data_IF_339650392243
#
_entry.id   IF_339650392243
#
_cell.length_a   1.000
_cell.length_b   1.000
_cell.length_c   1.000
_cell.angle_alpha   90.00
_cell.angle_beta   90.00
_cell.angle_gamma   90.00
#
_symmetry.space_group_name_H-M   'P 1'
#
loop_
_entity.id
_entity.type
_entity.pdbx_description
1 polymer ?
#
# COMPACT_ATOMS: atom_id res chain seq x y z
N UNK A 1 14.02 20.97 13.79
CA UNK A 1 12.95 21.49 13.20
C UNK A 1 11.67 20.81 13.43
N UNK A 2 10.76 20.65 14.21
CA UNK A 2 9.83 19.91 14.26
C UNK A 2 8.29 20.79 13.08
N UNK A 3 8.54 19.88 12.13
CA UNK A 3 7.32 20.11 11.37
C UNK A 3 6.28 20.08 12.24
N UNK A 4 5.26 21.15 12.51
CA UNK A 4 4.15 20.89 13.02
C UNK A 4 3.15 20.48 11.80
N UNK A 5 2.66 19.03 12.26
CA UNK A 5 1.55 18.88 11.47
C UNK A 5 0.74 19.98 10.94
N UNK A 6 1.16 20.68 9.71
CA UNK A 6 -0.59 21.39 9.42
C UNK A 6 -1.75 20.72 9.51
N UNK A 7 -3.12 21.51 9.94
CA UNK A 7 -4.24 20.55 9.79
C UNK A 7 -4.63 20.57 8.34
N UNK A 8 -3.98 20.83 7.39
CA UNK A 8 -4.00 20.39 6.13
C UNK A 8 -3.23 19.39 5.52
N UNK A 9 -2.18 18.61 6.18
CA UNK A 9 -1.57 17.76 6.09
C UNK A 9 -2.34 16.64 6.90
N UNK A 10 -3.01 16.68 7.90
CA UNK A 10 -3.81 15.64 9.23
C UNK A 10 -4.50 15.49 8.16
N UNK A 11 -5.80 16.09 7.17
CA UNK A 11 -6.47 15.66 6.17
C UNK A 11 -6.21 14.77 5.38
N UNK A 12 -5.40 15.38 4.51
CA UNK A 12 -4.42 14.68 3.27
C UNK A 12 -3.93 13.07 4.14
N UNK A 13 -3.45 13.21 5.16
CA UNK A 13 -3.00 11.19 5.95
C UNK A 13 -4.50 11.20 6.06
N UNK A 14 -5.70 11.30 6.44
CA UNK A 14 -6.80 10.94 6.74
C UNK A 14 -7.20 9.86 5.70
N UNK A 15 -7.38 11.06 4.38
CA UNK A 15 -8.05 10.89 2.88
C UNK A 15 -7.15 9.88 2.60
N UNK A 16 -5.96 9.88 2.40
CA UNK A 16 -4.79 9.12 1.73
C UNK A 16 -5.13 7.53 2.46
N UNK A 17 -4.46 7.66 3.75
CA UNK A 17 -4.86 6.22 4.50
C UNK A 17 -5.88 5.85 4.68
N UNK A 18 -7.19 6.40 4.60
CA UNK A 18 -8.56 5.70 4.76
C UNK A 18 -9.04 5.03 2.96
N UNK A 19 -8.25 5.52 2.26
CA UNK A 19 -8.45 5.20 0.89
C UNK A 19 -7.49 3.67 0.55
N UNK A 20 -6.48 3.93 1.34
CA UNK A 20 -5.74 2.50 1.65
C UNK A 20 -6.12 1.83 2.09
N UNK A 21 -6.65 1.66 3.01
CA UNK A 21 -7.56 1.16 4.19
C UNK A 21 -8.83 0.48 3.47
N UNK A 22 -9.37 1.09 2.84
CA UNK A 22 -10.35 0.58 1.68
C UNK A 22 -9.62 -0.26 0.68
N UNK A 23 -8.80 0.11 -0.09
CA UNK A 23 -8.13 -0.94 -1.00
C UNK A 23 -8.09 -2.24 -0.51
N UNK A 24 -6.99 -2.23 0.76
CA UNK A 24 -6.65 -3.42 1.61
C UNK A 24 -7.94 -4.28 1.87
N UNK A 25 -9.16 -3.68 2.07
CA UNK A 25 -10.19 -4.03 2.55
C UNK A 25 -11.08 -5.17 1.72
N UNK A 26 -11.05 -4.03 0.49
CA UNK A 26 -11.71 -4.61 -0.46
C UNK A 26 -10.65 -5.80 -1.69
N UNK A 27 -9.57 -5.21 -2.46
CA UNK A 27 -8.73 -6.03 -3.06
C UNK A 27 -8.10 -7.16 -2.54
N UNK A 28 -7.73 -7.03 -0.97
CA UNK A 28 -7.62 -8.39 -0.14
C UNK A 28 -8.30 -9.00 0.04
N UNK A 29 -9.80 -8.98 0.30
CA UNK A 29 -10.27 -9.75 0.60
C UNK A 29 -10.84 -10.56 -0.95
N UNK A 30 -11.41 -10.09 -2.42
CA UNK A 30 -11.28 -10.10 -3.85
C UNK A 30 -10.21 -11.37 -4.04
N UNK A 31 -9.16 -10.89 -3.58
CA UNK A 31 -7.84 -11.58 -4.32
C UNK A 31 -7.53 -12.73 -3.60
N UNK A 32 -8.33 -13.00 -2.08
CA UNK A 32 -7.75 -14.51 -1.89
C UNK A 32 -9.26 -15.03 -1.70
N UNK A 33 -10.47 -15.01 -2.68
CA UNK A 33 -11.21 -15.65 -2.84
C UNK A 33 -10.71 -16.87 -4.10
N UNK A 34 -11.22 -18.24 -3.84
CA UNK A 34 -10.54 -19.17 -4.85
C UNK A 34 -10.79 -19.29 -6.03
N UNK A 35 -11.49 -18.50 -6.81
CA UNK A 35 -11.61 -18.19 -7.92
C UNK A 35 -10.03 -17.62 -8.39
N UNK A 36 -9.30 -16.98 -8.06
CA UNK A 36 -7.78 -16.12 -7.86
C UNK A 36 -7.12 -17.30 -7.82
N UNK A 37 -7.31 -18.67 -7.02
CA UNK A 37 -6.13 -19.39 -6.74
C UNK A 37 -5.55 -20.06 -7.71
N UNK A 38 -6.30 -20.10 -9.26
CA UNK A 38 -5.73 -20.52 -9.98
C UNK A 38 -4.51 -21.29 -10.06
N UNK A 39 -4.00 -22.79 -10.24
CA UNK A 39 -2.57 -22.87 -11.01
C UNK A 39 -1.89 -22.23 -11.82
N UNK A 40 -1.08 -21.31 -11.19
CA UNK A 40 -0.20 -20.61 -12.21
C UNK A 40 -0.12 -19.51 -12.70
N UNK A 41 -0.97 -19.03 -12.07
CA UNK A 41 -1.23 -17.41 -11.94
C UNK A 41 -1.18 -17.11 -10.60
N UNK A 42 0.12 -17.18 -9.96
CA UNK A 42 0.88 -17.01 -9.01
C UNK A 42 0.50 -14.77 -8.59
N UNK A 43 -0.84 -14.65 -8.76
CA UNK A 43 -0.88 -12.99 -8.41
C UNK A 43 -1.54 -13.33 -6.77
N UNK A 44 0.41 -13.17 -6.16
CA UNK A 44 -0.07 -12.34 -5.02
C UNK A 44 -0.86 -11.48 -5.05
N UNK A 45 -1.64 -11.19 -4.05
CA UNK A 45 -2.17 -10.23 -3.60
C UNK A 45 -1.52 -9.20 -3.38
N UNK A 46 -0.12 -9.02 -2.94
CA UNK A 46 0.45 -8.22 -2.80
C UNK A 46 0.83 -7.48 -4.20
N UNK A 47 1.09 -8.53 -5.40
CA UNK A 47 1.32 -7.65 -6.85
C UNK A 47 0.64 -6.94 -7.26
N UNK A 48 -0.64 -6.78 -6.81
CA UNK A 48 -1.43 -5.76 -7.61
C UNK A 48 -1.72 -4.70 -6.49
N UNK A 49 -1.89 -4.74 -4.90
CA UNK A 49 -1.93 -3.85 -3.71
C UNK A 49 -0.97 -3.18 -3.54
N UNK A 50 0.60 -3.19 -3.55
CA UNK A 50 1.32 -2.68 -3.50
C UNK A 50 1.86 -1.22 -4.29
N UNK A 51 1.50 -1.87 -5.94
CA UNK A 51 1.91 -0.64 -7.36
C UNK A 51 0.56 0.38 -6.96
N UNK A 52 -1.40 -0.10 -6.52
CA UNK A 52 -2.08 0.82 -5.60
C UNK A 52 -1.81 1.92 -4.59
N UNK A 53 -0.78 0.72 -3.66
CA UNK A 53 -0.43 1.68 -2.25
C UNK A 53 0.90 2.39 -2.27
N UNK A 54 1.58 2.29 -3.63
CA UNK A 54 2.60 3.02 -3.63
C UNK A 54 1.84 4.17 -4.79
N UNK A 55 0.90 4.21 -5.10
CA UNK A 55 0.17 5.43 -6.30
C UNK A 55 -0.45 6.37 -4.96
N UNK A 56 -1.06 6.16 -4.69
CA UNK A 56 -1.58 6.52 -3.01
C UNK A 56 -0.41 7.38 -2.04
N UNK A 57 0.45 6.54 -1.74
CA UNK A 57 1.37 6.72 -0.94
C UNK A 57 2.42 7.88 -1.85
N UNK A 58 2.28 7.84 -3.06
CA UNK A 58 3.36 9.06 -3.63
C UNK A 58 2.59 10.52 -4.04
N UNK A 59 1.12 10.22 -4.12
CA UNK A 59 0.04 11.21 -3.90
C UNK A 59 0.16 11.85 -2.52
N UNK A 60 -0.20 11.44 -1.52
CA UNK A 60 0.05 12.05 -0.19
C UNK A 60 1.46 12.25 -0.22
N UNK A 61 2.74 11.74 -0.52
CA UNK A 61 3.92 12.50 -0.58
C UNK A 61 3.68 13.81 -1.27
N UNK A 62 3.08 13.85 -2.30
CA UNK A 62 3.40 15.45 -3.45
C UNK A 62 2.36 15.96 -2.70
N UNK A 63 1.47 16.08 -1.97
CA UNK A 63 0.82 17.13 -1.72
C UNK A 63 1.00 18.26 -0.03
N UNK A 64 1.48 16.37 0.38
CA UNK A 64 2.15 17.09 2.04
C UNK A 64 3.34 17.89 1.47
N UNK A 65 4.31 17.18 0.98
CA UNK A 65 5.96 17.27 0.95
C UNK A 65 6.73 16.67 1.89
N UNK A 66 5.93 15.66 2.63
CA UNK A 66 6.15 15.32 3.87
C UNK A 66 6.17 14.09 3.92
N UNK A 67 7.29 12.75 3.96
CA UNK A 67 7.85 11.51 4.14
C UNK A 67 6.96 10.81 5.30
N UNK A 68 6.77 11.89 6.45
CA UNK A 68 5.92 11.51 7.94
C UNK A 68 4.57 11.40 7.19
N UNK A 69 4.40 12.14 6.52
CA UNK A 69 2.11 11.32 6.15
C UNK A 69 2.46 10.30 5.56
N UNK A 70 3.27 9.93 4.72
CA UNK A 70 3.47 8.40 4.57
C UNK A 70 3.20 7.30 5.59
N UNK A 71 4.39 7.55 6.70
CA UNK A 71 3.79 6.78 7.40
C UNK A 71 2.38 6.88 8.62
N UNK A 72 2.49 7.94 8.49
CA UNK A 72 1.36 8.34 9.12
C UNK A 72 -0.07 7.36 8.84
N UNK A 73 -0.06 8.00 7.33
CA UNK A 73 -1.41 6.91 6.36
C UNK A 73 -0.87 5.36 6.30
N UNK A 74 0.29 4.59 6.48
CA UNK A 74 0.28 3.65 6.69
C UNK A 74 -0.13 3.08 8.27
N UNK A 75 0.09 3.58 9.18
CA UNK A 75 -0.60 3.77 10.29
C UNK A 75 -1.82 3.44 10.61
N UNK A 76 -2.96 4.77 9.89
CA UNK A 76 -3.79 4.60 9.66
C UNK A 76 -4.63 3.50 9.21
N UNK A 77 -3.96 3.13 8.15
CA UNK A 77 -4.63 1.90 6.98
C UNK A 77 -4.65 0.61 7.99
N UNK A 78 -2.91 0.38 8.61
CA UNK A 78 -2.95 -0.59 9.70
C UNK A 78 -4.25 -0.61 11.13
N UNK A 79 -4.47 0.24 11.27
CA UNK A 79 -5.31 0.53 12.44
C UNK A 79 -6.62 0.60 11.86
N UNK A 80 -6.92 0.62 10.75
CA UNK A 80 -8.59 0.20 9.93
C UNK A 80 -8.71 -1.05 9.73
N UNK A 81 -7.65 -1.99 9.23
CA UNK A 81 -7.34 -3.50 9.27
C UNK A 81 -7.67 -3.69 10.76
N UNK A 82 -6.82 -3.46 11.29
CA UNK A 82 -6.73 -4.07 13.14
C UNK A 82 -8.70 -4.02 13.50
N UNK A 83 -9.46 -3.08 13.36
CA UNK A 83 -10.43 -2.89 13.51
C UNK A 83 -11.22 -4.63 13.09
N UNK A 84 -10.91 -5.27 12.37
CA UNK A 84 -11.41 -6.51 12.29
C UNK A 84 -11.03 -7.81 13.52
N UNK A 85 -10.43 -7.04 14.19
CA UNK A 85 -9.75 -7.86 15.38
C UNK A 85 -11.80 -8.24 16.42
N UNK A 86 -12.23 -6.68 16.43
CA UNK A 86 -13.48 -6.91 16.68
C UNK A 86 -14.74 -7.98 16.50
N UNK A 87 -14.71 -8.41 15.45
CA UNK A 87 -14.89 -9.67 14.94
C UNK A 87 -14.69 -10.85 15.04
N UNK A 88 -13.19 -11.25 14.44
CA UNK A 88 -12.67 -12.44 14.44
C UNK A 88 -11.92 -12.80 15.34
N UNK A 89 -11.65 -11.97 16.72
CA UNK A 89 -10.32 -11.75 17.57
C UNK A 89 -9.06 -11.12 17.02
N UNK A 90 -8.01 -11.61 17.80
CA UNK A 90 -6.82 -10.81 17.53
C UNK A 90 -5.91 -12.39 17.18
N UNK A 91 -6.18 -12.75 16.31
CA UNK A 91 -5.32 -13.67 15.31
C UNK A 91 -4.32 -13.18 14.31
N UNK A 92 -3.88 -14.08 14.43
CA UNK A 92 -2.26 -13.79 13.30
C UNK A 92 -2.91 -13.28 11.89
N UNK A 93 -4.06 -14.08 11.36
CA UNK A 93 -4.93 -13.33 10.07
C UNK A 93 -5.21 -11.83 10.04
N UNK A 94 -5.05 -11.34 11.25
CA UNK A 94 -5.57 -9.77 11.73
C UNK A 94 -4.65 -9.31 11.84
N UNK A 95 -3.39 -9.38 12.46
CA UNK A 95 -2.63 -8.62 13.45
C UNK A 95 -1.60 -8.33 11.80
N UNK A 96 -1.32 -9.70 11.42
CA UNK A 96 0.11 -9.47 10.55
C UNK A 96 -0.42 -9.25 9.33
N UNK A 97 -1.57 -8.99 9.18
CA UNK A 97 -1.56 -8.11 7.27
C UNK A 97 -1.97 -6.54 7.72
N UNK A 98 -1.54 -5.71 8.86
CA UNK A 98 -1.97 -4.68 9.54
C UNK A 98 -0.43 -4.34 9.75
N UNK A 99 0.09 -5.25 10.84
CA UNK A 99 1.89 -5.07 10.65
C UNK A 99 2.67 -4.60 9.71
N UNK A 100 2.31 -5.68 8.38
CA UNK A 100 2.53 -5.75 6.67
C UNK A 100 2.73 -4.24 6.01
N UNK A 101 1.21 -3.66 6.61
CA UNK A 101 0.52 -2.16 5.99
C UNK A 101 1.70 -0.81 6.35
N UNK A 102 2.00 -1.40 7.85
CA UNK A 102 2.86 -0.66 8.23
C UNK A 102 4.56 -0.52 7.92
N UNK A 103 5.00 -1.59 7.84
CA UNK A 103 6.08 -2.06 7.19
C UNK A 103 6.13 -1.27 6.10
N UNK A 104 5.39 -1.99 4.75
CA UNK A 104 5.38 -1.30 3.80
C UNK A 104 5.62 0.43 3.26
N UNK A 105 4.38 1.12 4.46
CA UNK A 105 4.58 2.29 4.39
C UNK A 105 5.54 2.62 5.44
N UNK A 106 6.64 2.05 5.65
CA UNK A 106 7.52 2.57 6.31
C UNK A 106 9.20 2.24 5.08
N UNK A 107 8.86 1.64 4.68
CA UNK A 107 9.84 1.21 3.03
C UNK A 107 9.57 2.67 2.52
N UNK A 108 8.67 2.77 1.88
CA UNK A 108 8.03 3.41 1.21
C UNK A 108 7.73 4.56 1.50
N UNK A 109 7.99 5.45 2.83
CA UNK A 109 8.41 6.58 2.95
C UNK A 109 9.43 6.93 2.97
N UNK A 110 10.52 5.86 3.21
CA UNK A 110 12.34 5.85 3.55
C UNK A 110 12.26 6.11 2.20
N UNK A 111 12.22 5.16 1.08
CA UNK A 111 12.53 5.33 -0.30
C UNK A 111 12.14 6.49 -0.96
N UNK A 112 11.22 7.46 -1.11
CA UNK A 112 9.97 8.67 -0.89
C UNK A 112 11.34 9.85 -0.86
N UNK A 113 11.70 9.51 0.67
CA UNK A 113 12.59 10.61 1.51
C UNK A 113 13.52 10.68 0.47
N UNK A 114 14.56 9.22 0.25
CA UNK A 114 15.80 9.35 0.01
C UNK A 114 15.98 9.33 -1.46
N UNK A 115 14.78 9.78 -2.37
CA UNK A 115 14.93 9.70 -3.69
C UNK A 115 13.77 11.35 -4.12
N UNK A 116 13.07 11.23 -3.55
CA UNK A 116 12.60 12.75 -4.06
C UNK A 116 12.26 12.51 -4.98
N UNK A 117 11.59 11.84 -5.85
CA UNK A 117 10.93 11.72 -7.49
C UNK A 117 10.22 13.18 -7.67
N UNK A 118 10.21 13.56 -8.56
CA UNK A 118 9.36 14.33 -9.18
C UNK A 118 8.64 14.85 -10.09
N UNK A 119 8.79 13.41 -10.83
CA UNK A 119 8.10 12.89 -12.21
C UNK A 119 7.96 11.40 -11.64
N UNK A 120 6.59 10.75 -12.81
CA UNK A 120 6.42 9.40 -11.95
C UNK A 120 7.06 8.59 -13.17
N UNK A 121 7.35 8.87 -14.31
CA UNK A 121 8.52 8.62 -14.86
C UNK A 121 9.87 8.55 -15.36
N UNK A 122 10.24 9.05 -13.84
CA UNK A 122 11.90 9.47 -13.46
C UNK A 122 12.49 7.96 -13.60
N UNK A 123 13.99 8.09 -13.13
CA UNK A 123 14.50 6.86 -12.98
C UNK A 123 14.73 6.71 -11.52
N UNK A 124 14.78 8.13 -10.58
CA UNK A 124 14.70 8.35 -9.21
C UNK A 124 13.06 7.91 -8.61
N UNK A 125 12.19 7.74 -9.44
CA UNK A 125 10.74 7.02 -9.16
C UNK A 125 11.17 5.70 -9.05
N UNK A 126 11.45 5.25 -10.29
CA UNK A 126 11.98 3.89 -10.77
C UNK A 126 12.81 3.19 -9.18
N UNK A 127 14.05 3.82 -8.99
CA UNK A 127 14.60 3.49 -7.92
C UNK A 127 14.13 3.47 -6.63
N UNK A 128 13.32 4.68 -6.36
CA UNK A 128 12.46 4.48 -5.02
C UNK A 128 11.45 3.24 -5.42
N UNK A 129 10.57 2.90 -6.28
CA UNK A 129 9.92 1.93 -5.95
C UNK A 129 10.87 0.19 -6.05
N UNK A 130 11.87 0.27 -6.59
CA UNK A 130 12.52 -1.28 -6.01
C UNK A 130 13.27 -1.04 -4.82
N UNK A 131 13.75 -0.17 -4.08
CA UNK A 131 14.04 0.28 -3.04
C UNK A 131 13.46 -0.16 -1.89
N UNK A 132 11.77 0.66 -2.14
CA UNK A 132 11.12 -0.05 -1.14
C UNK A 132 10.42 -0.92 -1.28
N UNK A 133 10.42 -2.06 -2.34
CA UNK A 133 9.82 -3.51 -2.38
C UNK A 133 11.09 -3.84 -2.23
N UNK A 134 12.29 -3.86 -2.24
CA UNK A 134 13.23 -4.88 -1.48
C UNK A 134 13.87 -4.80 -0.18
N UNK A 135 13.23 -3.79 0.33
CA UNK A 135 13.13 -3.50 1.71
C UNK A 135 11.80 -3.67 2.54
N UNK A 136 10.76 -3.83 2.05
CA UNK A 136 9.33 -4.55 2.24
C UNK A 136 9.42 -5.98 2.21
N UNK A 137 10.13 -6.73 1.13
CA UNK A 137 10.56 -8.16 1.00
C UNK A 137 11.02 -8.41 1.74
N UNK A 138 12.12 -7.94 2.50
CA UNK A 138 13.04 -8.31 3.31
C UNK A 138 12.69 -8.34 4.83
N UNK A 139 12.03 -7.12 5.17
CA UNK A 139 11.22 -6.81 6.42
C UNK A 139 10.39 -7.96 6.41
N UNK A 140 9.49 -8.17 5.57
CA UNK A 140 8.43 -9.19 5.69
C UNK A 140 8.84 -10.33 6.12
N UNK A 141 9.99 -11.05 5.48
CA UNK A 141 10.53 -12.11 5.61
C UNK A 141 11.20 -12.62 7.13
N UNK A 142 12.51 -11.07 7.65
CA UNK A 142 12.45 -11.11 8.89
C UNK A 142 11.23 -11.10 9.71
N UNK A 143 9.82 -10.77 9.74
CA UNK A 143 8.48 -10.56 10.36
C UNK A 143 8.13 -11.93 10.79
N UNK A 144 8.18 -12.93 9.10
CA UNK A 144 7.53 -14.38 9.24
C UNK A 144 8.81 -14.95 9.77
N UNK A 145 9.95 -14.73 10.00
CA UNK A 145 10.74 -15.74 10.83
C UNK A 145 10.60 -15.68 12.00
N UNK A 146 10.33 -14.16 12.34
CA UNK A 146 10.04 -13.84 14.09
C UNK A 146 9.17 -14.38 14.47
N UNK A 147 8.37 -14.60 13.58
CA UNK A 147 6.11 -15.05 14.11
C UNK A 147 6.35 -16.69 14.02
N UNK A 148 7.74 -17.21 13.79
CA UNK A 148 7.46 -18.46 13.69
C UNK A 148 7.37 -19.49 12.65
N UNK A 149 7.44 -18.79 11.75
CA UNK A 149 7.16 -19.01 10.16
C UNK A 149 7.73 -20.37 10.04
N UNK A 150 7.88 -21.45 10.87
CA UNK A 150 8.57 -22.93 10.37
C UNK A 150 7.46 -23.65 9.45
N UNK A 151 6.58 -23.04 8.95
CA UNK A 151 5.41 -23.76 7.64
C UNK A 151 6.14 -23.12 6.09
N UNK A 152 7.29 -21.73 6.60
CA UNK A 152 7.70 -21.46 5.30
C UNK A 152 8.69 -22.08 5.24
N UNK A 153 9.59 -22.82 5.46
CA UNK A 153 10.79 -23.23 5.68
C UNK A 153 11.14 -24.41 6.36
N UNK A 154 9.85 -25.43 6.14
CA UNK A 154 9.77 -26.39 7.10
C UNK A 154 11.38 -27.92 6.87
N UNK A 155 12.20 -27.09 5.75
CA UNK A 155 13.71 -27.59 5.46
C UNK A 155 14.57 -26.17 5.34
N UNK A 156 15.96 -26.71 5.52
CA UNK A 156 17.21 -25.97 5.29
C UNK A 156 17.26 -25.53 3.74
N UNK A 157 16.77 -26.72 3.39
CA UNK A 157 16.74 -26.75 1.33
C UNK A 157 15.50 -25.87 0.80
N UNK A 158 14.46 -25.94 1.54
CA UNK A 158 13.25 -25.44 1.39
C UNK A 158 13.52 -23.65 1.48
N UNK A 159 13.96 -23.27 2.59
CA UNK A 159 14.74 -21.69 3.08
C UNK A 159 15.47 -21.33 1.99
N UNK A 160 16.35 -22.44 1.41
CA UNK A 160 17.71 -21.88 0.26
C UNK A 160 17.53 -21.31 -0.83
N UNK A 161 16.11 -22.25 -1.33
CA UNK A 161 15.10 -22.29 -2.90
C UNK A 161 14.21 -21.56 -2.46
N UNK A 162 13.57 -21.33 -1.29
CA UNK A 162 12.53 -20.61 -1.33
C UNK A 162 12.52 -18.86 -1.30
N UNK A 163 13.62 -18.98 -0.37
CA UNK A 163 14.24 -17.48 0.00
C UNK A 163 14.49 -16.71 -1.61
N UNK A 164 15.92 -17.54 -1.94
CA UNK A 164 16.14 -17.14 -3.12
C UNK A 164 15.33 -16.51 -4.21
N UNK A 165 14.22 -17.68 -4.82
CA UNK A 165 12.53 -17.60 -5.25
C UNK A 165 11.94 -16.35 -5.03
N UNK A 166 11.64 -16.64 -3.78
CA UNK A 166 10.36 -15.42 -2.90
C UNK A 166 11.32 -14.18 -3.14
N UNK A 167 12.07 -13.92 -2.70
CA UNK A 167 13.09 -12.56 -2.93
C UNK A 167 13.13 -12.04 -4.29
N UNK A 168 13.81 -12.75 -5.00
CA UNK A 168 14.40 -12.44 -6.33
C UNK A 168 13.00 -12.32 -7.21
N UNK A 169 12.24 -13.49 -7.39
CA UNK A 169 11.28 -13.46 -8.42
C UNK A 169 9.96 -12.55 -7.87
N UNK A 170 9.70 -12.61 -6.67
CA UNK A 170 8.63 -11.48 -5.96
C UNK A 170 8.64 -10.33 -6.03
N UNK A 171 10.01 -10.46 -5.73
CA UNK A 171 10.32 -9.12 -5.82
C UNK A 171 10.33 -7.71 -7.07
N UNK A 172 11.17 -8.69 -8.15
CA UNK A 172 11.02 -8.93 -9.75
C UNK A 172 9.61 -8.33 -10.12
N UNK A 173 8.81 -9.37 -9.81
CA UNK A 173 7.48 -9.09 -10.37
C UNK A 173 6.89 -8.05 -9.96
N UNK A 174 6.78 -8.20 -8.18
CA UNK A 174 5.94 -6.54 -8.05
C UNK A 174 6.63 -5.70 -8.59
N UNK A 175 7.73 -5.37 -8.78
CA UNK A 175 8.42 -4.17 -9.31
C UNK A 175 8.01 -3.91 -10.87
N UNK A 176 7.83 -4.81 -11.27
CA UNK A 176 7.68 -4.69 -12.60
C UNK A 176 5.80 -4.16 -12.79
N UNK A 177 4.92 -5.04 -11.85
CA UNK A 177 3.57 -4.96 -11.96
C UNK A 177 3.60 -3.15 -11.09
N UNK A 178 4.08 -2.81 -10.33
CA UNK A 178 4.28 -1.36 -9.74
C UNK A 178 4.90 -0.78 -11.14
N UNK A 179 5.89 -0.85 -12.33
CA UNK A 179 5.71 0.21 -12.96
C UNK A 179 4.71 0.53 -13.76
N UNK A 180 4.47 -1.11 -14.49
CA UNK A 180 2.82 -1.11 -15.54
C UNK A 180 1.74 -0.60 -14.93
N UNK A 181 1.21 -0.85 -13.81
CA UNK A 181 -0.02 -0.20 -13.23
C UNK A 181 0.46 1.08 -13.13
N UNK A 182 1.43 1.46 -12.37
CA UNK A 182 1.80 3.35 -12.36
C UNK A 182 2.10 4.03 -13.76
N UNK A 183 2.77 3.14 -14.58
CA UNK A 183 3.06 3.83 -16.22
C UNK A 183 1.62 4.15 -16.95
N UNK A 184 0.57 2.85 -16.69
CA UNK A 184 -0.72 3.07 -17.10
C UNK A 184 -1.75 4.26 -16.80
N UNK A 185 -1.40 4.07 -15.23
CA UNK A 185 -2.21 5.09 -14.73
C UNK A 185 -2.33 6.95 -14.93
N UNK A 186 -0.62 6.59 -15.11
CA UNK A 186 0.13 7.97 -15.92
C UNK A 186 -0.49 8.60 -17.30
N UNK A 187 -0.25 7.03 -18.35
CA UNK A 187 -0.74 7.53 -19.24
C UNK A 187 -2.08 8.26 -19.46
N UNK A 188 -2.70 7.24 -18.59
CA UNK A 188 -4.29 7.66 -18.59
C UNK A 188 -4.29 9.56 -18.48
N UNK A 189 -4.16 9.67 -17.50
CA UNK A 189 -3.99 10.95 -16.93
C UNK A 189 -3.67 11.37 -17.39
N UNK A 190 -2.61 11.39 -18.22
CA UNK A 190 -1.64 12.59 -19.85
C UNK A 190 -2.93 12.25 -20.93
N UNK A 191 -3.58 11.22 -21.25
CA UNK A 191 -4.52 11.35 -21.95
C UNK A 191 -5.68 12.23 -22.03
N UNK A 192 -6.16 12.36 -20.41
CA UNK A 192 -7.24 13.40 -20.18
C UNK A 192 -6.82 14.50 -19.97
N UNK A 193 -5.69 15.11 -19.91
CA UNK A 193 -5.43 16.03 -19.90
C UNK A 193 -5.36 16.93 -21.15
N UNK A 194 -4.73 15.82 -22.04
CA UNK A 194 -4.73 16.36 -23.64
C UNK A 194 -5.67 16.60 -24.19
N UNK A 195 -7.27 15.49 -23.16
CA UNK A 195 -8.64 15.64 -24.31
C UNK A 195 -9.11 16.79 -23.24
N UNK A 196 -8.96 17.46 -22.69
CA UNK A 196 -9.48 18.61 -22.11
C UNK A 196 -10.55 18.22 -21.58
N UNK A 197 -10.58 17.04 -20.72
CA UNK A 197 -11.48 16.08 -20.18
C UNK A 197 -11.21 17.17 -19.26
N UNK A 198 -12.27 18.31 -18.84
CA UNK A 198 -12.45 19.28 -17.95
C UNK A 198 -13.44 18.78 -16.95
N UNK A 199 -12.88 17.70 -16.65
CA UNK A 199 -13.05 17.20 -14.56
C UNK A 199 -13.30 18.24 -14.10
N UNK A 200 -14.20 19.51 -14.17
CA UNK A 200 -14.21 20.72 -13.33
C UNK A 200 -14.23 20.49 -11.85
N UNK A 201 -14.31 19.31 -11.66
CA UNK A 201 -13.92 18.82 -9.94
C UNK A 201 -12.48 19.31 -9.18
N UNK A 202 -12.81 20.34 -8.93
CA UNK A 202 -11.62 20.96 -7.78
C UNK A 202 -11.79 20.28 -6.66
N UNK A 203 -10.80 18.82 -7.27
CA UNK A 203 -10.41 18.08 -6.52
C UNK A 203 -9.77 18.52 -4.64
N UNK A 204 -9.03 19.45 -5.33
CA UNK A 204 -8.15 20.18 -4.19
C UNK A 204 -9.11 20.50 -2.62
N UNK A 205 -10.39 20.92 -3.52
CA UNK A 205 -11.14 21.21 -2.16
C UNK A 205 -11.51 20.00 -1.58
N UNK A 206 -11.61 18.79 -2.50
CA UNK A 206 -12.03 17.17 -1.49
C UNK A 206 -10.65 17.09 -0.82
N UNK A 207 -9.91 17.28 -1.48
CA UNK A 207 -8.85 16.53 -0.64
C UNK A 207 -8.28 16.55 0.90
N UNK A 208 -8.61 18.86 0.45
CA UNK A 208 -8.73 19.22 1.96
C UNK A 208 -9.60 19.46 2.89
N UNK A 209 -10.61 18.79 2.49
CA UNK A 209 -11.98 18.96 3.20
C UNK A 209 -11.95 17.94 4.16
N UNK A 210 -12.35 18.37 5.54
CA UNK A 210 -12.17 17.40 6.87
C UNK A 210 -13.70 16.97 6.80
N UNK A 211 -14.27 17.06 5.72
CA UNK A 211 -15.64 16.10 5.59
C UNK A 211 -15.71 14.90 4.91
N UNK A 212 -14.73 14.81 3.82
CA UNK A 212 -14.29 14.12 2.81
C UNK A 212 -13.14 13.25 3.69
N UNK A 213 -12.19 13.72 4.64
CA UNK A 213 -11.56 13.09 5.31
C UNK A 213 -12.65 11.93 6.06
N UNK A 214 -13.17 12.32 7.30
CA UNK A 214 -14.27 11.63 8.01
C UNK A 214 -14.87 10.77 7.36
N UNK A 215 -15.52 11.38 5.82
CA UNK A 215 -16.51 9.94 5.34
C UNK A 215 -15.64 9.09 4.42
N UNK A 216 -14.08 9.05 4.35
CA UNK A 216 -13.52 8.52 3.68
C UNK A 216 -13.12 7.05 5.22
N UNK A 217 -12.88 7.74 5.98
CA UNK A 217 -12.47 6.83 7.20
C UNK A 217 -13.36 5.83 8.00
N UNK A 218 -14.81 6.86 7.94
CA UNK A 218 -16.26 5.89 8.14
C UNK A 218 -16.13 4.85 7.52
N UNK A 219 -16.30 5.60 5.86
CA UNK A 219 -16.45 4.09 4.32
C UNK A 219 -15.14 3.28 4.76
N UNK A 220 -14.03 3.78 4.78
CA UNK A 220 -13.00 2.36 5.32
C UNK A 220 -13.53 1.62 6.55
N UNK A 221 -13.95 2.26 7.83
CA UNK A 221 -14.23 1.32 8.52
C UNK A 221 -15.09 0.20 8.14
N UNK A 222 -16.64 0.89 7.77
CA UNK A 222 -17.39 0.20 7.35
C UNK A 222 -17.44 -0.71 6.44
N UNK A 223 -16.76 -0.54 5.31
CA UNK A 223 -16.30 -1.51 3.92
C UNK A 223 -15.62 -2.46 4.56
N UNK A 224 -14.58 -2.10 5.69
CA UNK A 224 -13.43 -3.36 6.27
C UNK A 224 -13.99 -4.47 7.21
N UNK A 225 -15.39 -4.24 8.03
CA UNK A 225 -16.17 -4.73 8.81
C UNK A 225 -16.95 -5.51 8.31
N UNK A 226 -17.72 -5.06 6.93
CA UNK A 226 -18.69 -5.84 6.60
C UNK A 226 -18.15 -6.57 5.73
N UNK A 227 -16.84 -6.68 4.73
CA UNK A 227 -16.65 -7.66 4.05
C UNK A 227 -15.79 -8.69 4.76
N UNK A 228 -15.55 -8.61 6.27
CA UNK A 228 -15.32 -9.73 6.96
C UNK A 228 -16.44 -10.32 7.70
N UNK A 229 -17.76 -10.08 7.84
CA UNK A 229 -18.82 -10.55 8.17
C UNK A 229 -19.34 -11.52 6.80
N UNK A 230 -19.09 -11.12 5.75
CA UNK A 230 -19.90 -12.15 4.35
C UNK A 230 -18.84 -13.24 4.71
#
# INVERSE_FOLDING_TARGET
MEQKLSTKMTFQVLFWGALWGIVEATLGTILHLPAFDAPGIYLCSSTIIIPIAYCLMANCYKRTGSFYSVYLMGVLAGVIKLTTAFIVGFINKVYMPAIYIVVEALAMGTALALFKPTNVLSLKTFASVVVANTVYQFMYLVIRIADGGQNVFASLEAWRSGAEKYILTINFVACFYTLVIGGAVYGLLKLAEKKEWNLKFNLDNIFYSPIAASISVGLALVLTITLKLL
#
